data_IF_062502389718
#
_entry.id   IF_062502389718
#
_cell.length_a   1.000
_cell.length_b   1.000
_cell.length_c   1.000
_cell.angle_alpha   90.00
_cell.angle_beta   90.00
_cell.angle_gamma   90.00
#
_symmetry.space_group_name_H-M   'P 1'
#
loop_
_entity.id
_entity.type
_entity.pdbx_description
1 polymer ?
#
# COMPACT_ATOMS: atom_id res chain seq x y z
N UNK A 1 -8.94 -1.95 3.50
CA UNK A 1 -8.43 -2.18 2.17
C UNK A 1 -8.32 -3.77 1.87
N UNK A 2 -8.96 -4.30 0.78
CA UNK A 2 -8.77 -5.75 0.44
C UNK A 2 -7.42 -6.16 0.34
N UNK A 3 -6.82 -7.24 0.69
CA UNK A 3 -5.92 -7.57 1.32
C UNK A 3 -5.17 -7.96 -0.24
N UNK A 4 -5.46 -8.29 -1.27
CA UNK A 4 -5.12 -7.64 -2.80
C UNK A 4 -4.82 -6.73 -3.58
N UNK A 5 -5.63 -5.68 -2.85
CA UNK A 5 -5.60 -4.00 -3.84
C UNK A 5 -4.44 -3.64 -4.03
N UNK A 6 -2.98 -3.79 -3.96
CA UNK A 6 -1.94 -3.57 -4.21
C UNK A 6 -0.89 -4.23 -5.15
N UNK A 7 -1.74 -5.77 -5.54
CA UNK A 7 -1.11 -7.07 -5.94
C UNK A 7 -0.37 -6.89 -7.10
N UNK A 8 -0.52 -5.97 -8.03
CA UNK A 8 -0.75 -5.41 -9.43
C UNK A 8 0.27 -3.99 -9.45
N UNK A 9 0.59 -3.72 -8.27
CA UNK A 9 1.16 -2.22 -8.28
C UNK A 9 2.76 -2.70 -8.22
N UNK A 10 3.52 -3.31 -8.50
CA UNK A 10 4.84 -3.44 -8.73
C UNK A 10 5.65 -2.64 -8.59
N UNK A 11 5.48 -1.98 -9.52
CA UNK A 11 6.06 -0.59 -9.65
C UNK A 11 6.00 0.50 -8.93
N UNK A 12 4.63 0.66 -8.10
CA UNK A 12 4.48 1.91 -6.79
C UNK A 12 5.71 2.64 -6.53
N UNK A 13 6.09 3.62 -6.30
CA UNK A 13 6.99 4.42 -5.11
C UNK A 13 6.63 4.90 -4.31
N UNK A 14 5.43 5.74 -4.73
CA UNK A 14 4.52 6.42 -3.81
C UNK A 14 3.02 6.06 -3.14
N UNK A 15 3.05 5.74 -1.75
CA UNK A 15 1.99 5.27 -1.58
C UNK A 15 1.63 6.65 -0.48
N UNK A 16 0.27 7.19 -0.70
CA UNK A 16 -0.18 7.77 0.12
C UNK A 16 -1.53 7.71 0.84
N UNK A 17 -1.92 7.08 1.86
CA UNK A 17 -2.43 6.62 2.63
C UNK A 17 -3.15 8.04 3.81
N UNK A 18 -2.78 8.99 3.65
CA UNK A 18 -2.89 10.18 4.61
C UNK A 18 -4.67 10.36 4.62
N UNK A 19 -5.53 10.19 5.80
CA UNK A 19 -6.55 10.95 5.90
C UNK A 19 -7.43 9.87 5.35
N UNK A 20 -7.28 8.32 5.68
CA UNK A 20 -7.99 7.27 5.13
C UNK A 20 -8.61 6.98 6.95
N UNK A 21 -9.60 6.98 7.27
CA UNK A 21 -10.01 6.88 8.27
C UNK A 21 -10.68 5.16 8.82
N UNK A 22 -10.32 4.65 7.55
CA UNK A 22 -10.54 3.50 7.65
C UNK A 22 -9.09 2.53 8.10
N UNK A 23 -9.60 1.10 8.26
CA UNK A 23 -8.30 0.31 9.02
C UNK A 23 -7.52 0.16 7.96
N UNK A 24 -6.16 0.15 8.40
CA UNK A 24 -5.03 -0.08 7.93
C UNK A 24 -5.04 -0.74 6.70
N UNK A 25 -4.32 -1.15 5.43
CA UNK A 25 -3.67 -2.43 4.72
C UNK A 25 -3.19 -3.02 6.15
N UNK A 26 -3.53 -4.27 5.59
CA UNK A 26 -2.67 -5.58 6.20
C UNK A 26 -1.03 -5.55 6.18
N UNK A 27 -0.35 -6.06 6.87
CA UNK A 27 1.26 -5.85 6.40
C UNK A 27 1.46 -6.97 5.19
N UNK A 28 0.35 -7.41 4.61
CA UNK A 28 0.84 -8.64 3.62
C UNK A 28 0.27 -8.13 2.40
N UNK A 29 -0.49 -7.07 2.36
CA UNK A 29 -1.51 -6.49 1.57
C UNK A 29 0.10 -5.29 0.76
N UNK A 30 0.94 -4.93 1.10
CA UNK A 30 1.95 -3.78 0.66
C UNK A 30 3.22 -5.06 0.00
N UNK A 31 3.23 -6.15 0.57
CA UNK A 31 4.35 -7.44 0.37
C UNK A 31 4.99 -7.44 -1.22
N UNK A 32 3.71 -6.41 -2.20
CA UNK A 32 4.06 -6.71 -3.78
C UNK A 32 4.59 -5.31 -4.43
N UNK A 33 4.67 -4.02 -3.95
CA UNK A 33 5.17 -3.37 -4.25
C UNK A 33 6.30 -3.05 -3.83
N UNK A 34 7.70 -4.08 -4.17
CA UNK A 34 8.97 -4.07 -4.19
C UNK A 34 9.58 -3.03 -4.46
N UNK A 35 9.20 -1.93 -4.83
CA UNK A 35 9.91 -0.75 -5.36
C UNK A 35 9.31 0.77 -4.28
N UNK A 36 8.55 0.55 -3.32
CA UNK A 36 7.66 1.50 -2.94
C UNK A 36 8.98 1.68 -1.42
N UNK A 37 9.03 3.52 -2.18
CA UNK A 37 10.04 4.07 -1.49
C UNK A 37 9.68 4.94 -0.45
N UNK A 38 8.65 5.75 -0.94
CA UNK A 38 7.68 6.34 0.38
C UNK A 38 6.33 6.49 0.43
N UNK A 39 5.88 6.13 1.90
CA UNK A 39 5.07 5.61 2.57
C UNK A 39 4.43 6.91 3.36
N UNK A 40 2.97 7.71 2.99
CA UNK A 40 2.69 8.67 4.31
C UNK A 40 1.32 7.49 4.62
N UNK A 41 1.11 8.10 6.08
CA UNK A 41 0.16 7.55 6.42
C UNK A 41 -1.15 8.32 7.58
#
# INVERSE_FOLDING_TARGET
IPPDAFSNLSKLQILDLSGITAALPEANSLSSMLLLEELYM
#
